data_IF_103324798065
#
_entry.id   IF_103324798065
#
_cell.length_a   1.000
_cell.length_b   1.000
_cell.length_c   1.000
_cell.angle_alpha   90.00
_cell.angle_beta   90.00
_cell.angle_gamma   90.00
#
_symmetry.space_group_name_H-M   'P 1'
#
loop_
_entity.id
_entity.type
_entity.pdbx_description
1 polymer ?
#
# COMPACT_ATOMS: atom_id res chain seq x y z
N UNK A 1 0.80 -4.09 -20.84
CA UNK A 1 0.20 -3.56 -20.30
C UNK A 1 -0.15 -2.24 -19.26
N UNK A 2 -1.07 -1.65 -19.72
CA UNK A 2 -1.05 -0.36 -18.42
C UNK A 2 -0.86 -0.52 -17.16
N UNK A 3 -1.09 -1.35 -16.37
CA UNK A 3 -1.13 -2.02 -15.27
C UNK A 3 0.04 -2.78 -14.82
N UNK A 4 1.17 -2.83 -15.76
CA UNK A 4 2.82 -2.92 -15.75
C UNK A 4 3.27 -1.48 -15.24
N UNK A 5 2.64 -0.19 -15.90
CA UNK A 5 3.46 0.77 -15.59
C UNK A 5 2.70 1.37 -14.79
N UNK A 6 1.34 1.03 -14.90
CA UNK A 6 1.04 2.39 -13.20
C UNK A 6 1.52 1.89 -12.03
N UNK A 7 1.09 0.44 -11.33
CA UNK A 7 1.31 0.11 -10.65
C UNK A 7 2.31 0.27 -9.83
N UNK A 8 3.90 0.25 -10.98
CA UNK A 8 4.78 0.79 -10.17
C UNK A 8 4.91 2.20 -9.26
N UNK A 9 4.19 2.54 -10.48
CA UNK A 9 3.97 4.04 -10.31
C UNK A 9 3.65 4.16 -9.10
N UNK A 10 2.12 4.10 -8.79
CA UNK A 10 1.42 3.91 -7.57
C UNK A 10 1.72 3.56 -6.66
N UNK A 11 2.55 2.21 -6.85
CA UNK A 11 3.71 1.82 -5.41
C UNK A 11 4.59 2.52 -4.70
N UNK A 12 5.08 3.32 -5.71
CA UNK A 12 6.27 4.32 -5.33
C UNK A 12 5.59 5.76 -4.70
N UNK A 13 5.04 6.17 -5.20
CA UNK A 13 3.88 7.30 -4.91
C UNK A 13 3.50 7.17 -3.61
N UNK A 14 3.12 5.94 -3.24
CA UNK A 14 2.19 5.38 -1.48
C UNK A 14 3.18 4.94 -0.57
N UNK A 15 4.97 4.63 -1.26
CA UNK A 15 5.53 4.56 -0.34
C UNK A 15 6.24 5.51 -0.10
N UNK A 16 6.19 6.85 -0.86
CA UNK A 16 6.43 8.10 -0.60
C UNK A 16 5.69 8.64 0.64
N UNK A 17 4.10 8.74 0.58
CA UNK A 17 3.45 9.39 1.88
C UNK A 17 3.30 8.88 2.86
N UNK A 18 3.54 7.51 2.59
CA UNK A 18 3.82 6.44 3.95
C UNK A 18 5.29 6.73 4.80
N UNK A 19 5.96 7.13 4.19
CA UNK A 19 7.40 7.28 4.30
C UNK A 19 7.11 8.61 5.27
N UNK A 20 6.53 9.94 4.49
CA UNK A 20 6.60 10.97 4.99
C UNK A 20 4.92 11.25 6.58
N UNK A 21 4.27 10.20 6.13
CA UNK A 21 3.49 9.67 7.44
C UNK A 21 2.22 10.84 6.91
N UNK A 22 2.23 11.45 5.81
CA UNK A 22 1.05 12.35 5.03
C UNK A 22 0.15 11.47 4.43
N UNK A 23 -1.39 12.09 4.98
CA UNK A 23 -2.28 11.35 4.03
C UNK A 23 -2.84 9.27 4.62
N UNK A 24 -2.33 9.50 5.42
CA UNK A 24 -2.43 8.16 5.85
C UNK A 24 -3.35 7.13 5.83
N UNK A 25 -4.67 7.61 5.81
CA UNK A 25 -6.15 7.22 5.79
C UNK A 25 -6.20 6.72 3.89
N UNK A 26 -5.90 8.38 3.21
CA UNK A 26 -6.13 7.72 1.74
C UNK A 26 -4.82 6.41 1.78
N UNK A 27 -3.88 6.88 1.90
CA UNK A 27 -2.92 5.70 1.62
C UNK A 27 -3.81 4.54 1.82
N UNK A 28 -3.85 4.64 3.25
CA UNK A 28 -4.54 3.02 3.46
C UNK A 28 -5.96 2.63 2.56
N UNK A 29 -7.09 3.25 2.26
CA UNK A 29 -7.92 3.03 1.49
C UNK A 29 -7.65 2.71 -0.71
N UNK A 30 -6.41 3.23 -0.51
CA UNK A 30 -5.97 2.92 -1.81
C UNK A 30 -4.99 1.74 -2.17
N UNK A 31 -4.64 1.55 -0.85
CA UNK A 31 -3.63 -0.14 -0.94
C UNK A 31 -4.67 -1.27 -1.00
N UNK A 32 -5.63 -0.71 0.12
CA UNK A 32 -6.70 -2.01 -0.08
C UNK A 32 -7.57 -1.57 -1.41
N UNK A 33 -7.57 -0.63 -2.09
CA UNK A 33 -8.67 -0.47 -3.49
C UNK A 33 -7.70 -1.53 -4.34
N UNK A 34 -6.45 -1.09 -4.04
CA UNK A 34 -5.77 -1.98 -5.08
C UNK A 34 -5.39 -3.20 -4.98
N UNK A 35 -4.97 -4.17 -3.59
CA UNK A 35 -5.20 -5.47 -3.56
C UNK A 35 -6.47 -6.11 -3.74
N UNK A 36 -7.71 -5.55 -3.38
CA UNK A 36 -9.16 -5.58 -3.97
C UNK A 36 -9.28 -6.23 -4.95
N UNK A 37 -8.82 -4.99 -6.06
CA UNK A 37 -8.84 -5.55 -7.56
C UNK A 37 -7.97 -6.66 -8.13
N UNK A 38 -6.56 -6.82 -7.27
CA UNK A 38 -5.73 -7.91 -7.62
C UNK A 38 -6.25 -8.97 -7.11
N UNK A 39 -7.42 -9.29 -6.15
CA UNK A 39 -7.82 -10.72 -5.77
C UNK A 39 -9.09 -11.02 -6.59
N UNK A 40 -9.96 -10.19 -7.27
CA UNK A 40 -10.89 -10.46 -8.24
C UNK A 40 -10.14 -11.82 -9.49
N UNK A 41 -11.13 -12.44 -9.49
CA UNK A 41 -10.54 -13.65 -10.42
C UNK A 41 -10.94 -13.33 -11.72
N UNK A 42 -11.30 -12.16 -12.04
CA UNK A 42 -10.87 -12.40 -14.04
C UNK A 42 -10.29 -10.93 -14.15
N UNK A 43 -9.16 -10.60 -13.58
CA UNK A 43 -8.04 -9.60 -13.67
C UNK A 43 -7.11 -10.27 -14.01
N UNK A 44 -6.89 -11.47 -14.79
CA UNK A 44 -5.69 -12.62 -14.75
C UNK A 44 -4.48 -12.63 -14.03
N UNK A 45 -3.32 -12.58 -14.57
CA UNK A 45 -2.13 -13.08 -13.47
C UNK A 45 -1.82 -11.84 -12.33
N UNK A 46 -1.78 -12.26 -11.05
CA UNK A 46 -1.72 -10.63 -10.24
C UNK A 46 -0.40 -11.33 -9.13
N UNK A 47 0.10 -12.54 -9.31
CA UNK A 47 1.43 -12.90 -8.51
C UNK A 47 2.05 -12.13 -8.63
N UNK A 48 2.71 -11.54 -9.64
CA UNK A 48 4.01 -10.93 -9.92
C UNK A 48 3.72 -8.88 -9.15
N UNK A 49 2.20 -8.78 -9.31
CA UNK A 49 1.61 -7.18 -9.18
C UNK A 49 2.14 -7.58 -7.38
N UNK A 50 1.56 -8.23 -7.20
CA UNK A 50 1.44 -8.63 -5.50
C UNK A 50 2.96 -8.62 -5.04
N UNK A 51 3.96 -9.60 -5.59
CA UNK A 51 5.25 -9.19 -5.25
C UNK A 51 5.70 -7.88 -5.50
N UNK A 52 5.32 -7.06 -6.25
CA UNK A 52 6.16 -5.75 -6.28
C UNK A 52 5.58 -4.85 -5.21
N UNK A 53 4.38 -5.16 -5.13
CA UNK A 53 3.59 -4.20 -3.99
C UNK A 53 4.52 -4.54 -2.32
N UNK A 54 4.44 -6.35 -2.08
CA UNK A 54 4.79 -6.94 -1.22
C UNK A 54 6.33 -6.30 -1.27
N UNK A 55 7.51 -6.04 -2.05
CA UNK A 55 9.06 -5.76 -2.02
C UNK A 55 9.21 -4.66 -1.49
N UNK A 56 7.95 -3.50 -2.10
CA UNK A 56 8.26 -2.01 -1.99
C UNK A 56 7.44 -1.61 -0.42
N UNK A 57 6.59 -2.13 -0.08
CA UNK A 57 5.44 -1.11 0.51
C UNK A 57 5.66 -1.89 1.97
N UNK A 58 5.77 -3.42 2.37
CA UNK A 58 5.82 -3.87 3.39
C UNK A 58 6.93 -3.44 4.83
N UNK A 59 8.02 -3.24 4.45
CA UNK A 59 8.40 -2.67 5.64
C UNK A 59 8.21 -1.39 5.71
N UNK A 60 7.70 -0.49 4.67
CA UNK A 60 7.24 0.47 5.27
C UNK A 60 5.55 0.79 5.88
N UNK A 61 4.72 -0.03 5.52
CA UNK A 61 3.81 0.18 6.03
C UNK A 61 3.49 -0.60 6.87
N UNK A 62 4.32 -1.73 7.42
CA UNK A 62 4.65 -2.42 8.96
C UNK A 62 4.64 -1.51 10.11
N UNK A 63 5.95 -0.49 9.50
CA UNK A 63 6.46 0.78 10.44
C UNK A 63 5.25 2.07 10.59
N UNK A 64 4.85 2.46 9.98
CA UNK A 64 3.91 3.24 9.95
C UNK A 64 2.79 2.87 10.41
N UNK A 65 2.11 1.80 10.59
CA UNK A 65 1.11 0.85 11.57
C UNK A 65 1.71 0.98 12.85
N UNK A 66 2.84 0.59 13.17
CA UNK A 66 3.62 0.74 14.17
C UNK A 66 3.49 2.28 15.25
N UNK A 67 3.73 2.59 14.38
CA UNK A 67 3.50 4.45 14.34
C UNK A 67 2.24 4.57 14.77
N UNK A 68 1.16 4.48 14.05
CA UNK A 68 0.14 4.51 14.34
C UNK A 68 -0.58 4.23 15.62
N UNK A 69 -0.36 3.14 15.47
CA UNK A 69 -0.64 2.36 16.62
C UNK A 69 -0.22 3.02 18.16
N UNK A 70 1.29 3.67 18.37
CA UNK A 70 1.77 4.23 19.14
C UNK A 70 1.18 5.84 19.29
N UNK A 71 0.47 6.67 18.76
CA UNK A 71 0.08 7.72 18.76
C UNK A 71 -1.34 7.69 19.07
N UNK A 72 -1.72 6.50 18.86
CA UNK A 72 -2.92 5.85 19.73
C UNK A 72 -3.40 5.70 21.40
N UNK A 73 -1.93 5.40 21.93
CA UNK A 73 -1.94 5.23 23.25
C UNK A 73 -1.62 6.95 23.89
N UNK A 74 -2.64 7.91 23.38
CA UNK A 74 -3.39 8.82 23.73
C UNK A 74 -4.44 8.72 25.08
N UNK A 75 -4.66 7.14 25.41
CA UNK A 75 -6.32 7.22 25.74
C UNK A 75 -5.85 7.53 27.55
N UNK A 76 -6.09 8.92 28.07
CA UNK A 76 -6.14 8.97 29.20
C UNK A 76 -6.87 8.17 30.41
#
# INVERSE_FOLDING_TARGET
DCREILLPTMTDQLKYHLERQEDLEACCQLLSNILEVLYKKDVGPTQRHVQIIMEKLLRTVNRTVISMGRDSELIV
#
